data_IF_047363169914
#
_entry.id   IF_047363169914
#
_cell.length_a   1.000
_cell.length_b   1.000
_cell.length_c   1.000
_cell.angle_alpha   90.00
_cell.angle_beta   90.00
_cell.angle_gamma   90.00
#
_symmetry.space_group_name_H-M   'P 1'
#
loop_
_entity.id
_entity.type
_entity.pdbx_description
1 polymer ?
#
# COMPACT_ATOMS: atom_id res chain seq x y z
N UNK A 1 -59.45 12.14 49.18
CA UNK A 1 -59.27 11.16 48.18
C UNK A 1 -58.81 12.23 47.58
N UNK A 2 -57.53 12.23 46.94
CA UNK A 2 -56.89 13.17 46.57
C UNK A 2 -57.22 13.21 44.77
N UNK A 3 -57.78 14.49 44.23
CA UNK A 3 -57.50 14.52 42.75
C UNK A 3 -56.49 15.01 42.14
N UNK A 4 -55.47 14.46 41.60
CA UNK A 4 -54.83 14.68 40.74
C UNK A 4 -54.50 15.78 39.38
N UNK A 5 -54.26 17.33 39.93
CA UNK A 5 -54.30 17.90 39.45
C UNK A 5 -52.79 18.30 38.12
N UNK A 6 -53.03 18.17 37.25
CA UNK A 6 -51.77 18.80 35.85
C UNK A 6 -51.24 20.23 36.19
N UNK A 7 -50.36 19.76 36.43
CA UNK A 7 -49.37 21.54 36.28
C UNK A 7 -48.43 21.36 34.88
N UNK A 8 -48.22 22.18 34.53
CA UNK A 8 -47.85 22.67 33.32
C UNK A 8 -46.39 22.75 33.30
N UNK A 9 -45.22 22.20 32.82
CA UNK A 9 -43.53 22.53 32.56
C UNK A 9 -43.50 23.37 31.38
N UNK A 10 -43.18 24.48 31.84
CA UNK A 10 -42.51 25.41 30.62
C UNK A 10 -41.26 25.16 29.99
N UNK A 11 -41.40 25.12 28.57
CA UNK A 11 -39.70 24.87 28.25
C UNK A 11 -38.54 25.41 27.95
N UNK A 12 -37.35 24.85 28.32
CA UNK A 12 -36.07 25.13 27.45
C UNK A 12 -35.94 24.54 26.56
N UNK A 13 -35.97 24.27 25.55
CA UNK A 13 -35.09 23.80 24.79
C UNK A 13 -33.73 24.94 24.42
N UNK A 14 -32.92 24.26 24.96
CA UNK A 14 -31.65 24.77 24.41
C UNK A 14 -31.22 24.02 23.41
N UNK A 15 -31.47 24.93 21.80
CA UNK A 15 -30.69 25.06 20.62
C UNK A 15 -29.11 24.69 20.75
N UNK A 16 -28.85 23.80 20.27
CA UNK A 16 -27.43 23.25 20.16
C UNK A 16 -27.52 23.92 18.42
N UNK A 17 -26.55 24.51 18.78
CA UNK A 17 -26.07 25.78 17.36
C UNK A 17 -25.74 24.83 16.53
N UNK A 18 -26.24 24.64 15.29
CA UNK A 18 -25.87 23.94 13.96
C UNK A 18 -24.52 24.52 13.75
N UNK A 19 -23.20 23.89 14.22
CA UNK A 19 -22.37 23.99 13.03
C UNK A 19 -22.27 23.89 11.89
N UNK A 20 -22.77 24.48 10.71
CA UNK A 20 -22.58 24.00 9.68
C UNK A 20 -21.24 24.24 8.99
N UNK A 21 -20.65 22.58 9.02
CA UNK A 21 -19.92 22.42 8.28
C UNK A 21 -19.93 22.56 6.96
N UNK A 22 -19.09 23.62 6.54
CA UNK A 22 -19.21 23.89 4.70
C UNK A 22 -18.32 22.77 4.29
N UNK A 23 -17.36 22.29 4.80
CA UNK A 23 -16.53 20.95 4.59
C UNK A 23 -16.85 19.82 3.69
N UNK A 24 -17.88 18.86 5.15
CA UNK A 24 -18.46 18.28 4.71
C UNK A 24 -19.41 17.81 3.62
N UNK A 25 -20.43 18.81 3.19
CA UNK A 25 -21.33 19.40 1.89
C UNK A 25 -20.60 18.87 0.68
N UNK A 26 -19.38 19.82 0.34
CA UNK A 26 -18.40 19.88 -0.66
C UNK A 26 -18.05 18.58 -0.98
N UNK A 27 -17.41 17.62 0.04
CA UNK A 27 -16.66 16.20 0.05
C UNK A 27 -18.41 15.38 -0.79
N UNK A 28 -19.34 15.66 0.46
CA UNK A 28 -20.64 14.86 0.03
C UNK A 28 -21.17 14.34 -1.14
N UNK A 29 -21.38 15.80 -1.49
CA UNK A 29 -21.67 16.18 -3.20
C UNK A 29 -20.91 15.79 -4.25
N UNK A 30 -19.27 15.79 -3.92
CA UNK A 30 -18.87 15.20 -4.98
C UNK A 30 -18.70 13.73 -5.26
N UNK A 31 -18.48 12.77 -3.91
CA UNK A 31 -18.77 11.90 -3.80
C UNK A 31 -19.96 11.29 -4.49
N UNK A 32 -20.64 11.80 -4.13
CA UNK A 32 -22.53 11.32 -4.59
C UNK A 32 -22.14 11.44 -6.21
N UNK A 33 -21.94 12.83 -6.84
CA UNK A 33 -21.19 12.97 -8.65
C UNK A 33 -20.37 11.85 -9.26
N UNK A 34 -19.43 11.49 -8.03
CA UNK A 34 -18.62 10.15 -8.31
C UNK A 34 -19.25 8.84 -8.85
N UNK A 35 -20.07 8.32 -7.83
CA UNK A 35 -20.83 7.60 -7.50
C UNK A 35 -21.75 7.59 -8.89
N UNK A 36 -22.45 8.73 -9.18
CA UNK A 36 -23.29 8.65 -10.41
C UNK A 36 -22.97 8.21 -11.70
N UNK A 37 -21.51 9.41 -12.33
CA UNK A 37 -20.91 8.94 -12.73
C UNK A 37 -20.25 7.09 -13.27
N UNK A 38 -20.24 6.21 -12.01
CA UNK A 38 -19.69 4.98 -12.46
C UNK A 38 -21.06 4.47 -12.41
N UNK A 39 -21.68 5.01 -11.94
CA UNK A 39 -23.22 4.09 -12.17
C UNK A 39 -23.95 4.02 -13.57
N UNK A 40 -23.96 5.35 -14.50
CA UNK A 40 -24.04 5.74 -15.74
C UNK A 40 -23.20 4.39 -16.38
N UNK A 41 -21.60 4.94 -16.70
CA UNK A 41 -20.71 3.88 -16.90
C UNK A 41 -21.24 2.49 -16.97
N UNK A 42 -21.15 1.71 -15.86
CA UNK A 42 -21.47 0.37 -15.14
C UNK A 42 -22.99 -0.34 -15.99
N UNK A 43 -23.99 1.47 -16.04
CA UNK A 43 -24.94 0.78 -17.01
C UNK A 43 -24.86 0.60 -18.61
N UNK A 44 -23.93 1.34 -19.08
CA UNK A 44 -23.58 1.23 -20.20
C UNK A 44 -22.85 -0.16 -20.49
N UNK A 45 -21.99 -0.61 -19.33
CA UNK A 45 -20.95 -2.28 -19.59
C UNK A 45 -21.74 -3.06 -19.35
N UNK A 46 -22.98 -3.16 -18.29
CA UNK A 46 -23.70 -4.22 -18.36
C UNK A 46 -25.37 -4.13 -18.48
N UNK A 47 -25.64 -2.84 -19.27
CA UNK A 47 -27.25 -2.66 -19.54
C UNK A 47 -27.82 -3.10 -18.36
N UNK A 48 -29.43 -3.67 -18.74
CA UNK A 48 -30.29 -3.48 -17.50
C UNK A 48 -29.82 -4.57 -16.62
N UNK A 49 -28.89 -5.48 -16.96
CA UNK A 49 -28.23 -6.00 -15.61
C UNK A 49 -27.49 -5.33 -14.46
N UNK A 50 -27.11 -4.15 -14.30
CA UNK A 50 -26.88 -3.45 -13.71
C UNK A 50 -27.51 -3.44 -12.70
N UNK A 51 -29.05 -2.34 -12.92
CA UNK A 51 -30.23 -1.84 -12.48
C UNK A 51 -30.93 -3.17 -12.07
N UNK A 52 -30.81 -4.05 -12.66
CA UNK A 52 -31.41 -5.38 -12.16
C UNK A 52 -31.01 -5.79 -10.57
N UNK A 53 -29.43 -5.84 -10.51
CA UNK A 53 -28.33 -5.91 -9.59
C UNK A 53 -28.50 -5.07 -8.11
N UNK A 54 -28.24 -4.09 -9.13
CA UNK A 54 -27.77 -3.13 -7.99
C UNK A 54 -28.58 -1.89 -7.49
N UNK A 55 -29.79 -1.75 -8.42
CA UNK A 55 -31.02 -0.66 -8.46
C UNK A 55 -30.47 0.32 -9.53
N UNK A 56 -31.31 1.02 -10.15
CA UNK A 56 -31.54 2.01 -10.64
C UNK A 56 -30.85 3.82 -10.30
N UNK A 57 -30.28 3.69 -9.13
CA UNK A 57 -29.92 5.07 -8.47
C UNK A 57 -28.87 3.63 -7.14
N UNK A 58 -27.57 4.79 -7.28
CA UNK A 58 -26.54 4.48 -6.02
C UNK A 58 -27.19 4.74 -4.60
N UNK A 59 -26.37 3.56 -3.84
CA UNK A 59 -27.25 3.11 -2.22
C UNK A 59 -26.73 4.17 -1.65
N UNK A 60 -26.76 4.45 -0.57
CA UNK A 60 -25.88 5.46 0.48
C UNK A 60 -24.55 4.61 0.90
N UNK A 61 -24.76 3.30 1.32
CA UNK A 61 -23.30 2.58 1.04
C UNK A 61 -22.43 2.78 -0.33
N UNK A 62 -23.00 2.16 -1.37
CA UNK A 62 -22.60 2.67 -2.96
C UNK A 62 -21.99 4.35 -2.89
N UNK A 63 -22.27 4.99 -2.15
CA UNK A 63 -22.18 6.66 -2.69
C UNK A 63 -20.87 6.52 -1.70
N UNK A 64 -20.96 6.35 -0.52
CA UNK A 64 -19.84 6.17 0.77
C UNK A 64 -18.05 5.37 0.33
N UNK A 65 -18.79 4.20 0.12
CA UNK A 65 -18.00 3.29 -0.52
C UNK A 65 -17.13 4.23 -1.96
N UNK A 66 -17.53 4.70 -2.81
CA UNK A 66 -16.95 5.47 -3.83
C UNK A 66 -16.76 6.79 -3.33
N UNK A 67 -16.96 7.11 -2.82
CA UNK A 67 -16.48 8.39 -2.24
C UNK A 67 -15.47 8.45 -1.71
N UNK A 68 -14.87 7.11 -0.79
CA UNK A 68 -13.74 7.01 -0.43
C UNK A 68 -12.54 6.53 -0.97
N UNK A 69 -12.78 6.30 -2.37
CA UNK A 69 -11.80 5.72 -3.72
C UNK A 69 -11.32 6.59 -4.07
N UNK A 70 -9.99 6.86 -4.46
CA UNK A 70 -9.40 7.45 -5.53
C UNK A 70 -9.58 7.16 -6.75
N UNK A 71 -9.33 7.95 -7.66
CA UNK A 71 -9.90 8.18 -9.68
C UNK A 71 -9.36 6.69 -9.86
N UNK A 72 -7.68 6.46 -9.62
CA UNK A 72 -7.07 5.29 -10.05
C UNK A 72 -7.77 4.34 -9.69
N UNK A 73 -7.89 3.94 -8.19
CA UNK A 73 -8.87 3.11 -8.20
C UNK A 73 -10.54 2.47 -8.58
N UNK A 74 -11.39 3.45 -8.82
CA UNK A 74 -12.59 3.44 -9.96
C UNK A 74 -11.88 3.13 -11.24
N UNK A 75 -11.22 3.27 -11.85
CA UNK A 75 -10.60 3.17 -13.37
C UNK A 75 -10.34 1.61 -13.42
N UNK A 76 -9.56 1.40 -12.43
CA UNK A 76 -9.13 0.05 -12.07
C UNK A 76 -10.00 -1.01 -12.16
N UNK A 77 -11.11 -0.82 -11.07
CA UNK A 77 -12.23 -1.72 -10.83
C UNK A 77 -13.38 -1.73 -12.71
N UNK A 78 -13.37 -0.82 -12.75
CA UNK A 78 -13.74 -0.30 -14.15
C UNK A 78 -13.59 -1.73 -15.20
N UNK A 79 -11.92 -1.38 -15.12
CA UNK A 79 -10.83 -1.97 -15.89
C UNK A 79 -11.50 -3.94 -15.55
N UNK A 80 -11.33 -4.35 -14.20
CA UNK A 80 -11.52 -5.41 -14.45
C UNK A 80 -12.95 -6.08 -14.17
N UNK A 81 -13.91 -5.15 -14.37
CA UNK A 81 -15.63 -5.42 -14.58
C UNK A 81 -15.43 -5.51 -16.49
N UNK A 82 -14.68 -4.90 -17.16
CA UNK A 82 -14.69 -5.23 -18.26
C UNK A 82 -13.76 -6.91 -18.49
N UNK A 83 -12.69 -6.37 -17.66
CA UNK A 83 -12.26 -8.26 -17.70
C UNK A 83 -12.63 -9.49 -17.58
N UNK A 84 -13.28 -9.68 -16.72
CA UNK A 84 -14.30 -10.20 -16.28
C UNK A 84 -15.62 -10.41 -17.12
N UNK A 85 -15.93 -9.52 -17.89
CA UNK A 85 -16.90 -9.78 -19.01
C UNK A 85 -16.24 -10.76 -20.23
N UNK A 86 -14.93 -10.14 -20.41
CA UNK A 86 -14.75 -11.08 -21.93
C UNK A 86 -14.08 -12.56 -21.32
N UNK A 87 -13.66 -12.66 -19.73
CA UNK A 87 -13.58 -14.40 -19.65
C UNK A 87 -14.98 -15.06 -19.28
N UNK A 88 -16.37 -14.29 -19.99
CA UNK A 88 -17.59 -14.73 -20.19
C UNK A 88 -18.19 -14.23 -18.60
N UNK A 89 -18.42 -13.83 -17.67
CA UNK A 89 -18.44 -13.44 -16.44
C UNK A 89 -19.48 -12.18 -17.07
N UNK A 90 -20.51 -12.14 -16.86
CA UNK A 90 -20.89 -11.27 -17.75
C UNK A 90 -22.02 -10.65 -16.85
N UNK A 91 -22.18 -10.91 -15.62
CA UNK A 91 -22.73 -10.17 -14.20
C UNK A 91 -22.21 -9.25 -13.79
N UNK A 92 -23.17 -7.61 -13.60
CA UNK A 92 -22.28 -6.72 -12.78
C UNK A 92 -21.69 -7.39 -11.05
N UNK A 93 -21.08 -6.92 -10.57
CA UNK A 93 -20.44 -7.04 -9.31
C UNK A 93 -21.54 -6.04 -8.29
N UNK A 94 -22.19 -7.08 -7.41
CA UNK A 94 -22.63 -6.48 -5.89
C UNK A 94 -21.84 -5.47 -5.10
N UNK A 95 -22.14 -5.07 -4.45
CA UNK A 95 -21.13 -4.29 -3.69
C UNK A 95 -20.16 -5.00 -2.82
N UNK A 96 -20.55 -6.14 -2.27
CA UNK A 96 -19.55 -6.86 -1.31
C UNK A 96 -18.46 -7.50 -3.05
N UNK A 97 -18.86 -7.70 -3.93
CA UNK A 97 -17.98 -8.30 -4.82
C UNK A 97 -16.76 -6.85 -5.41
N UNK A 98 -17.49 -5.78 -5.75
CA UNK A 98 -16.83 -4.68 -5.81
C UNK A 98 -15.58 -4.38 -4.94
N UNK A 99 -16.36 -4.53 -3.97
CA UNK A 99 -15.11 -4.28 -2.50
C UNK A 99 -14.49 -5.17 -2.69
N UNK A 100 -14.25 -6.63 -2.86
CA UNK A 100 -13.50 -7.08 -3.53
C UNK A 100 -12.40 -7.28 -4.46
N UNK A 101 -13.15 -6.57 -5.48
CA UNK A 101 -12.70 -5.92 -6.69
C UNK A 101 -11.07 -4.94 -6.50
N UNK A 102 -11.91 -4.04 -5.54
CA UNK A 102 -10.51 -2.81 -5.16
C UNK A 102 -9.51 -3.56 -4.33
N UNK A 103 -9.98 -4.98 -3.12
CA UNK A 103 -8.98 -5.20 -2.64
C UNK A 103 -7.86 -6.28 -3.35
N UNK A 104 -8.47 -6.72 -4.75
CA UNK A 104 -7.43 -7.45 -5.43
C UNK A 104 -6.83 -6.79 -6.70
N UNK A 105 -7.33 -5.17 -6.81
CA UNK A 105 -6.96 -5.02 -7.42
C UNK A 105 -5.38 -4.02 -7.33
N UNK A 106 -4.58 -4.47 -6.21
CA UNK A 106 -3.86 -3.46 -5.52
C UNK A 106 -3.37 -2.25 -5.82
N UNK A 107 -4.77 -1.99 -5.17
CA UNK A 107 -5.10 -0.23 -5.49
C UNK A 107 -4.69 0.90 -4.25
N UNK A 108 -3.13 0.43 -4.15
CA UNK A 108 -2.22 1.62 -3.92
C UNK A 108 -1.50 2.11 -5.50
N UNK A 109 -0.64 3.55 -5.38
CA UNK A 109 0.12 3.92 -6.53
C UNK A 109 1.07 2.60 -6.75
N UNK A 110 1.55 1.60 -6.13
CA UNK A 110 2.33 0.64 -6.89
C UNK A 110 1.62 -0.17 -8.19
N UNK A 111 0.34 -0.13 -7.66
CA UNK A 111 -0.52 -1.61 -8.61
C UNK A 111 -0.01 -2.82 -8.14
N UNK A 112 0.60 -3.04 -6.80
CA UNK A 112 0.65 -4.36 -5.90
C UNK A 112 -0.22 -5.28 -4.78
N UNK A 113 -0.63 -6.08 -5.39
CA UNK A 113 -1.25 -7.04 -4.19
C UNK A 113 -0.13 -7.44 -3.24
N UNK A 114 -1.10 -7.87 -2.04
CA UNK A 114 -0.45 -8.48 -0.89
C UNK A 114 0.39 -9.95 -1.65
N UNK A 115 -0.77 -10.53 -2.62
CA UNK A 115 0.17 -12.07 -2.85
C UNK A 115 1.16 -11.55 -4.07
N UNK A 116 1.01 -10.76 -5.04
CA UNK A 116 2.45 -10.55 -5.36
C UNK A 116 3.60 -9.98 -4.40
N UNK A 117 3.62 -9.05 -3.74
CA UNK A 117 4.50 -9.01 -2.80
C UNK A 117 5.44 -10.11 -2.29
N UNK A 118 4.27 -11.68 -1.71
CA UNK A 118 4.64 -12.58 -0.93
C UNK A 118 5.25 -13.24 -2.18
N UNK A 119 4.93 -13.18 -3.57
CA UNK A 119 5.78 -14.43 -4.25
C UNK A 119 7.05 -13.10 -4.54
N UNK A 120 7.26 -12.39 -5.01
CA UNK A 120 8.54 -11.73 -5.05
C UNK A 120 9.87 -11.42 -3.76
N UNK A 121 8.71 -11.70 -2.71
CA UNK A 121 9.78 -12.04 -1.17
C UNK A 121 9.58 -13.73 -1.44
N UNK A 122 9.15 -14.73 -1.73
CA UNK A 122 9.68 -15.87 -2.29
C UNK A 122 10.98 -15.83 -2.95
N UNK A 123 10.40 -15.50 -4.22
CA UNK A 123 11.53 -15.42 -5.38
C UNK A 123 12.79 -14.62 -4.79
N UNK A 124 13.16 -13.94 -4.08
CA UNK A 124 13.94 -13.36 -3.36
C UNK A 124 14.82 -14.09 -2.43
N UNK A 125 14.17 -14.63 -1.87
CA UNK A 125 14.72 -15.75 -0.91
C UNK A 125 15.22 -16.64 -1.50
N UNK A 126 14.88 -17.29 -1.87
CA UNK A 126 15.35 -18.62 -3.41
C UNK A 126 16.76 -18.17 -4.19
N UNK A 127 16.54 -17.07 -5.21
CA UNK A 127 17.58 -16.19 -5.78
C UNK A 127 18.77 -15.35 -5.39
N UNK A 128 17.90 -14.79 -4.37
CA UNK A 128 19.35 -13.69 -3.98
C UNK A 128 20.51 -13.75 -3.70
N UNK A 129 20.97 -15.52 -3.51
CA UNK A 129 22.19 -15.96 -3.57
C UNK A 129 22.78 -15.97 -4.76
N UNK A 130 22.59 -15.64 -6.18
CA UNK A 130 22.90 -15.04 -6.97
C UNK A 130 23.28 -14.04 -7.50
N UNK A 131 22.98 -13.34 -6.15
CA UNK A 131 23.44 -11.81 -6.91
C UNK A 131 24.37 -11.53 -4.84
N UNK A 132 25.34 -10.54 -5.08
CA UNK A 132 26.57 -10.27 -4.38
C UNK A 132 25.66 -9.22 -3.23
N UNK A 133 24.38 -9.13 -2.97
CA UNK A 133 23.58 -8.41 -2.25
C UNK A 133 22.44 -8.33 -2.98
N UNK A 134 21.64 -7.87 -1.79
CA UNK A 134 19.68 -7.42 -1.78
C UNK A 134 19.74 -6.14 -3.13
N UNK A 135 20.38 -5.50 -2.48
CA UNK A 135 20.91 -4.05 -3.75
C UNK A 135 21.17 -4.11 -5.09
N UNK A 136 21.78 -5.59 -5.55
CA UNK A 136 22.18 -6.00 -6.80
C UNK A 136 21.01 -6.89 -7.30
N UNK A 137 20.03 -7.40 -6.34
CA UNK A 137 18.80 -8.01 -7.16
C UNK A 137 17.77 -7.20 -7.76
N UNK A 138 17.40 -7.99 -9.20
CA UNK A 138 16.78 -6.81 -9.93
C UNK A 138 15.40 -6.94 -9.80
N UNK A 139 14.96 -6.15 -8.66
CA UNK A 139 13.87 -5.80 -7.55
C UNK A 139 12.78 -5.05 -8.82
N UNK A 140 11.54 -5.87 -9.22
CA UNK A 140 10.82 -4.95 -10.37
C UNK A 140 10.48 -3.75 -10.18
N UNK A 141 10.43 -3.10 -8.53
CA UNK A 141 10.14 -2.21 -8.74
C UNK A 141 10.82 -1.47 -7.01
N UNK A 142 11.44 -0.31 -6.78
CA UNK A 142 11.98 -0.17 -5.16
C UNK A 142 11.41 -0.53 -4.30
N UNK A 143 10.02 -0.06 -4.00
CA UNK A 143 9.45 -0.32 -2.78
C UNK A 143 9.38 -2.21 -2.91
N UNK A 144 9.36 -3.02 -3.62
CA UNK A 144 9.43 -4.39 -3.44
C UNK A 144 10.76 -4.57 -2.25
N UNK A 145 11.98 -3.89 -2.90
CA UNK A 145 12.99 -3.92 -2.12
C UNK A 145 13.34 -3.50 -0.56
N UNK A 146 12.24 -2.32 -0.27
CA UNK A 146 12.33 -1.62 1.38
C UNK A 146 10.96 -3.37 1.80
N UNK A 147 10.02 -3.30 1.38
CA UNK A 147 9.00 -4.28 2.33
C UNK A 147 9.79 -5.92 2.11
N UNK A 148 10.62 -6.31 1.32
CA UNK A 148 10.60 -7.01 1.35
C UNK A 148 11.76 -7.67 2.33
N UNK A 149 12.98 -6.32 2.34
CA UNK A 149 13.87 -6.74 3.24
C UNK A 149 13.43 -6.56 5.13
N UNK A 150 12.53 -5.78 4.88
CA UNK A 150 11.70 -5.24 6.33
C UNK A 150 11.00 -6.42 7.05
N UNK A 151 10.12 -7.66 5.60
CA UNK A 151 9.50 -8.75 5.96
C UNK A 151 10.76 -9.54 6.52
N UNK A 152 11.83 -9.95 6.01
CA UNK A 152 12.95 -10.70 6.18
C UNK A 152 13.22 -10.43 7.53
N UNK A 153 13.42 -9.41 8.00
CA UNK A 153 14.08 -8.55 9.37
C UNK A 153 13.06 -9.51 10.35
N UNK A 154 11.62 -8.71 10.41
CA UNK A 154 10.66 -8.91 11.00
C UNK A 154 10.47 -10.53 11.41
N UNK A 155 10.41 -10.70 10.41
CA UNK A 155 9.91 -12.37 9.72
C UNK A 155 10.78 -13.67 10.79
N UNK A 156 12.48 -12.82 10.94
CA UNK A 156 12.65 -13.81 11.65
C UNK A 156 13.26 -13.10 13.04
N UNK A 157 13.32 -11.90 13.33
CA UNK A 157 12.89 -11.17 15.04
C UNK A 157 11.87 -12.08 15.65
N UNK A 158 10.38 -12.42 15.03
CA UNK A 158 9.29 -12.74 15.73
C UNK A 158 8.69 -13.94 15.16
N UNK A 159 9.78 -14.74 14.32
CA UNK A 159 9.33 -15.93 14.15
C UNK A 159 8.18 -16.13 13.24
N UNK A 160 7.52 -15.16 11.94
CA UNK A 160 6.39 -15.37 11.87
C UNK A 160 6.39 -16.02 10.85
N UNK A 161 4.35 -16.87 11.08
CA UNK A 161 4.36 -17.82 10.07
C UNK A 161 4.00 -16.94 8.67
N UNK A 162 3.21 -17.93 7.62
CA UNK A 162 3.29 -17.02 6.73
C UNK A 162 2.11 -16.44 6.57
N UNK A 163 0.89 -16.67 7.10
CA UNK A 163 -0.25 -15.87 7.28
C UNK A 163 0.18 -14.19 8.03
N UNK A 164 1.18 -14.09 9.34
CA UNK A 164 1.21 -13.03 9.73
C UNK A 164 2.50 -12.35 8.93
N UNK A 165 3.11 -13.23 8.10
CA UNK A 165 4.07 -12.78 6.76
C UNK A 165 2.86 -11.92 6.06
N UNK A 166 1.68 -12.55 5.33
CA UNK A 166 0.88 -11.77 4.81
C UNK A 166 0.51 -10.33 5.40
N UNK A 167 0.32 -10.42 6.21
CA UNK A 167 -0.64 -9.37 7.53
C UNK A 167 0.67 -8.18 7.29
N UNK A 168 1.97 -8.51 7.13
CA UNK A 168 3.09 -7.73 7.28
C UNK A 168 3.16 -7.25 6.04
N UNK A 169 3.07 -7.89 4.97
CA UNK A 169 3.23 -7.32 3.47
C UNK A 169 2.06 -6.20 3.54
N UNK A 170 0.80 -6.70 3.58
CA UNK A 170 -0.57 -5.74 4.02
C UNK A 170 -0.23 -4.04 4.25
N UNK A 171 0.33 -4.63 5.77
CA UNK A 171 0.56 -3.38 6.59
C UNK A 171 1.81 -2.48 5.74
N UNK A 172 2.72 -3.30 5.35
CA UNK A 172 4.00 -2.32 4.69
C UNK A 172 3.49 -1.79 2.99
N UNK A 173 2.46 -2.45 2.51
CA UNK A 173 1.79 -2.00 1.30
C UNK A 173 1.11 -0.34 2.03
N UNK A 174 0.19 -0.35 2.94
CA UNK A 174 -0.11 0.82 3.02
C UNK A 174 0.80 1.98 4.01
N UNK A 175 1.33 1.51 4.45
CA UNK A 175 2.64 2.30 4.86
C UNK A 175 3.25 3.13 3.90
N UNK A 176 3.61 2.59 2.78
CA UNK A 176 4.22 2.70 1.50
C UNK A 176 3.21 3.48 0.46
N UNK A 177 2.25 3.42 0.53
CA UNK A 177 1.25 3.84 -0.29
C UNK A 177 0.74 4.96 0.55
N UNK A 178 0.80 5.39 1.86
CA UNK A 178 0.89 6.18 2.44
C UNK A 178 1.71 7.54 2.41
N UNK A 179 3.07 7.00 2.42
CA UNK A 179 4.25 7.49 1.99
C UNK A 179 4.46 8.29 1.02
N UNK A 180 4.00 7.84 -0.55
CA UNK A 180 3.66 8.51 -1.62
C UNK A 180 2.04 9.17 -1.43
N UNK A 181 1.55 9.01 -1.25
CA UNK A 181 0.02 9.90 -1.34
C UNK A 181 0.59 11.53 -0.20
N UNK A 182 1.60 11.16 0.72
CA UNK A 182 1.81 12.45 1.53
C UNK A 182 3.30 13.25 0.33
N UNK A 183 3.64 13.44 -0.94
CA UNK A 183 4.26 13.43 -1.76
C UNK A 183 5.50 12.67 -2.11
N UNK A 184 5.68 12.12 -0.77
CA UNK A 184 7.54 11.06 -0.46
C UNK A 184 7.60 10.34 -1.27
N UNK A 185 9.12 10.23 -2.33
CA UNK A 185 9.32 9.36 -3.01
C UNK A 185 9.93 7.91 -2.17
N UNK A 186 9.22 6.90 -2.93
CA UNK A 186 10.19 5.92 -2.78
C UNK A 186 11.52 5.66 -2.53
N UNK A 187 12.79 5.75 -1.86
CA UNK A 187 13.99 6.10 -2.20
C UNK A 187 14.30 4.90 -2.97
N UNK A 188 15.12 4.90 -3.70
CA UNK A 188 15.95 4.32 -4.96
C UNK A 188 16.54 3.26 -4.32
N UNK A 189 17.15 1.98 -4.89
CA UNK A 189 17.91 1.16 -4.67
C UNK A 189 19.25 1.69 -4.75
N UNK A 190 19.96 2.23 -3.45
CA UNK A 190 21.17 2.36 -3.19
C UNK A 190 22.28 1.38 -3.26
N UNK A 191 22.97 1.23 -4.52
CA UNK A 191 24.15 0.32 -4.53
C UNK A 191 24.92 1.07 -4.17
N UNK A 192 25.57 0.33 -2.75
CA UNK A 192 26.94 0.56 -1.79
C UNK A 192 28.09 0.94 -3.04
N UNK A 193 28.80 2.17 -3.21
CA UNK A 193 29.80 2.52 -3.60
C UNK A 193 30.88 1.51 -2.76
N UNK A 194 31.85 0.81 -3.88
CA UNK A 194 32.99 0.46 -3.09
C UNK A 194 33.96 1.60 -2.53
N UNK A 195 33.90 1.03 -1.27
CA UNK A 195 34.84 2.04 -0.22
C UNK A 195 35.85 2.49 -0.76
N UNK A 196 36.40 3.88 -0.56
CA UNK A 196 37.62 4.65 -1.07
C UNK A 196 38.90 3.56 -0.78
N UNK A 197 39.46 2.75 -1.47
CA UNK A 197 40.60 2.32 -1.66
C UNK A 197 41.85 3.06 -1.69
N UNK A 198 41.70 3.50 -0.10
CA UNK A 198 43.13 4.35 0.77
C UNK A 198 44.00 3.40 0.33
N UNK A 199 45.70 3.52 -0.41
CA UNK A 199 46.78 2.91 -0.65
C UNK A 199 46.71 2.23 1.00
N UNK A 200 47.04 0.81 0.74
CA UNK A 200 47.72 0.50 1.80
C UNK A 200 48.75 1.06 2.04
N UNK A 201 48.99 1.28 2.93
CA UNK A 201 51.07 2.22 3.35
C UNK A 201 51.45 0.74 3.73
N UNK A 202 52.95 0.52 4.13
CA UNK A 202 53.44 -0.56 4.43
C UNK A 202 52.59 -0.55 5.53
N UNK A 203 52.44 -2.49 5.87
CA UNK A 203 51.83 -2.97 6.61
C UNK A 203 52.95 -3.06 7.98
N UNK A 204 52.67 -2.62 9.13
CA UNK A 204 53.63 -3.10 10.34
C UNK A 204 54.61 -4.40 10.03
N UNK A 205 54.17 -5.21 9.43
CA UNK A 205 54.79 -6.73 9.34
C UNK A 205 56.35 -5.94 8.16
N UNK A 206 55.61 -5.44 7.01
CA UNK A 206 56.54 -5.03 5.82
C UNK A 206 57.60 -4.02 6.13
N UNK A 207 56.74 -2.70 6.80
CA UNK A 207 57.75 -2.06 7.99
C UNK A 207 58.93 -3.19 8.96
N UNK A 208 59.04 -3.77 9.39
CA UNK A 208 59.45 -4.83 10.37
C UNK A 208 60.53 -5.63 9.49
N UNK A 209 59.94 -6.18 8.18
CA UNK A 209 60.53 -6.75 7.05
C UNK A 209 61.79 -5.67 6.60
N UNK A 210 61.86 -4.75 6.54
CA UNK A 210 62.18 -3.70 5.80
C UNK A 210 63.57 -3.00 6.96
N UNK A 211 63.01 -2.97 7.59
CA UNK A 211 63.71 -2.70 9.22
C UNK A 211 65.08 -4.18 9.55
N UNK A 212 64.64 -5.24 9.43
CA UNK A 212 65.62 -6.44 9.44
C UNK A 212 66.03 -6.10 8.36
N UNK A 213 65.82 -6.40 6.99
CA UNK A 213 66.62 -6.08 5.68
C UNK A 213 67.92 -5.10 5.48
N UNK A 214 67.45 -3.76 6.46
CA UNK A 214 68.14 -2.75 6.33
C UNK A 214 69.37 -3.03 7.65
N UNK A 215 69.42 -3.54 8.89
CA UNK A 215 70.16 -4.40 9.60
C UNK A 215 70.96 -5.13 9.28
N UNK A 216 70.60 -6.21 8.62
CA UNK A 216 71.65 -7.24 7.91
C UNK A 216 72.40 -6.60 7.14
N UNK A 217 71.96 -5.93 6.08
CA UNK A 217 72.61 -5.18 4.83
C UNK A 217 73.69 -4.64 5.74
N UNK A 218 73.83 -4.10 6.86
CA UNK A 218 74.27 -2.84 7.32
C UNK A 218 75.19 -4.19 8.59
N UNK A 219 74.92 -5.22 8.75
CA UNK A 219 76.51 -6.29 9.08
C UNK A 219 75.96 -6.28 10.79
N UNK A 220 74.30 -5.97 11.32
CA UNK A 220 74.36 -5.69 12.91
C UNK A 220 73.36 -7.08 13.20
N UNK A 221 73.52 -8.44 12.03
CA UNK A 221 72.11 -8.70 12.08
C UNK A 221 72.85 -10.17 11.21
#
# INVERSE_FOLDING_TARGET
>A
MQQHQVAPHHGQFRKFGQHVSSGNVKTDLSATETAWKLWELMGEVYSNRWTQKNGAAPSKLWIAQIGAMTEQQIRQVCRQCMDRCRAGETWPPDLAEFVALISESGANPFGLTVDAVMEEYRRWRNESWRYNGSDKYPWPQPVLYHICLEMRSKGIERQMTEGELKRLAERQLTKWAKHVSNGLSVPPVRRQLAAPKRPLGPTPIELLKQEYERRKAAGFV
#
